data_IF_382871595933
#
_entry.id   IF_382871595933
#
_cell.length_a   1.000
_cell.length_b   1.000
_cell.length_c   1.000
_cell.angle_alpha   90.00
_cell.angle_beta   90.00
_cell.angle_gamma   90.00
#
_symmetry.space_group_name_H-M   'P 1'
#
loop_
_entity.id
_entity.type
_entity.pdbx_description
1 polymer ?
#
# COMPACT_ATOMS: atom_id res chain seq x y z
N UNK A 1 -9.21 -5.21 -9.90
CA UNK A 1 -9.11 -4.60 -8.39
C UNK A 1 -9.67 -3.55 -8.61
N UNK A 2 -10.75 -2.49 -7.32
CA UNK A 2 -11.23 -1.42 -7.31
C UNK A 2 -10.61 -0.70 -6.33
N UNK A 3 -10.41 0.55 -6.04
CA UNK A 3 -10.44 0.99 -4.74
C UNK A 3 -11.19 0.78 -3.71
N UNK A 4 -10.80 0.63 -2.34
CA UNK A 4 -11.83 -0.23 -1.65
C UNK A 4 -12.13 1.16 -0.49
N UNK A 5 -12.28 2.51 -0.60
CA UNK A 5 -12.73 3.26 0.36
C UNK A 5 -13.90 3.83 -0.47
N UNK A 6 -14.20 3.89 -1.72
CA UNK A 6 -15.18 3.97 -2.49
C UNK A 6 -16.62 2.52 -1.88
N UNK A 7 -16.23 1.82 -0.96
CA UNK A 7 -17.06 0.67 -0.96
C UNK A 7 -17.05 0.38 0.49
N UNK A 8 -18.24 0.88 1.20
CA UNK A 8 -18.65 0.69 2.78
C UNK A 8 -18.89 -0.72 3.49
N UNK A 9 -19.19 -1.52 2.13
CA UNK A 9 -19.36 -2.90 2.53
C UNK A 9 -18.02 -3.95 2.91
N UNK A 10 -16.98 -2.63 2.35
CA UNK A 10 -15.82 -3.45 3.16
C UNK A 10 -15.85 -3.67 4.51
N UNK A 11 -16.13 -2.67 5.31
CA UNK A 11 -15.91 -2.33 6.76
C UNK A 11 -16.80 -3.31 7.26
N UNK A 12 -18.22 -2.83 7.16
CA UNK A 12 -19.36 -3.82 7.33
C UNK A 12 -18.50 -5.81 7.36
N UNK A 13 -18.49 -6.29 6.17
CA UNK A 13 -18.05 -7.36 5.87
C UNK A 13 -16.34 -8.32 6.44
N UNK A 14 -15.71 -7.14 6.54
CA UNK A 14 -14.49 -7.03 7.31
C UNK A 14 -14.47 -7.30 9.57
N UNK A 15 -15.63 -6.46 9.63
CA UNK A 15 -15.70 -6.51 10.88
C UNK A 15 -16.87 -7.76 11.41
N UNK A 16 -17.98 -7.97 10.55
CA UNK A 16 -19.30 -8.46 10.46
C UNK A 16 -19.49 -10.49 10.27
N UNK A 17 -18.93 -10.79 9.32
CA UNK A 17 -18.94 -11.67 8.24
C UNK A 17 -17.33 -12.36 8.18
N UNK A 18 -16.33 -11.91 7.76
CA UNK A 18 -15.46 -12.29 6.95
C UNK A 18 -14.94 -13.69 8.25
N UNK A 19 -14.54 -13.22 9.15
CA UNK A 19 -14.29 -14.39 10.34
C UNK A 19 -15.07 -15.53 10.47
N UNK A 20 -16.54 -15.38 10.32
CA UNK A 20 -17.68 -16.54 10.27
C UNK A 20 -17.51 -17.19 9.20
N UNK A 21 -17.30 -16.28 7.57
CA UNK A 21 -17.20 -17.40 6.85
C UNK A 21 -15.37 -17.54 6.32
N UNK A 22 -14.68 -17.57 7.21
CA UNK A 22 -13.09 -18.14 7.31
C UNK A 22 -13.40 -19.81 8.02
N UNK A 23 -14.10 -19.32 9.06
CA UNK A 23 -14.14 -20.33 9.69
C UNK A 23 -15.18 -21.24 9.39
N UNK A 24 -16.00 -21.17 8.69
CA UNK A 24 -17.00 -22.05 7.92
C UNK A 24 -16.15 -22.86 6.60
N UNK A 25 -15.23 -21.98 6.07
CA UNK A 25 -14.98 -22.95 4.77
C UNK A 25 -13.76 -23.17 4.24
N UNK A 26 -12.67 -22.57 5.43
CA UNK A 26 -11.26 -22.45 5.34
C UNK A 26 -10.83 -22.91 6.62
N UNK A 27 -9.73 -24.13 6.41
CA UNK A 27 -9.09 -24.25 7.91
C UNK A 27 -8.10 -23.38 8.72
N UNK A 28 -8.43 -22.16 8.24
CA UNK A 28 -7.05 -21.50 8.59
C UNK A 28 -7.20 -20.66 10.02
N UNK A 29 -6.28 -20.74 11.34
CA UNK A 29 -6.37 -20.35 12.23
C UNK A 29 -6.53 -18.83 12.81
N UNK A 30 -5.55 -18.12 11.38
CA UNK A 30 -5.67 -16.81 11.86
C UNK A 30 -6.03 -15.84 10.82
N UNK A 31 -6.79 -14.50 10.38
CA UNK A 31 -6.59 -13.84 9.24
C UNK A 31 -6.43 -12.61 9.35
N UNK A 32 -5.68 -11.88 8.33
CA UNK A 32 -5.30 -10.87 8.01
C UNK A 32 -5.93 -9.78 7.13
N UNK A 33 -6.65 -9.09 7.16
CA UNK A 33 -7.51 -8.79 6.06
C UNK A 33 -6.28 -7.22 6.24
N UNK A 34 -6.50 -6.88 4.81
CA UNK A 34 -5.66 -5.77 4.62
C UNK A 34 -6.53 -4.77 3.79
N UNK A 35 -6.72 -3.71 4.11
CA UNK A 35 -7.26 -2.26 3.61
C UNK A 35 -5.97 -1.85 2.97
N UNK A 36 -5.77 -1.76 1.39
CA UNK A 36 -4.45 -1.30 0.35
C UNK A 36 -5.50 0.19 -0.34
N UNK A 37 -5.32 1.28 -0.30
CA UNK A 37 -5.80 2.56 -0.89
C UNK A 37 -4.89 3.41 -1.20
N UNK A 38 -5.45 4.06 -2.80
CA UNK A 38 -4.67 5.00 -3.35
C UNK A 38 -4.88 6.83 -2.28
N UNK A 39 -5.71 6.62 -1.83
CA UNK A 39 -6.12 7.76 -1.12
C UNK A 39 -6.47 8.99 -2.04
N UNK A 40 -7.69 8.13 -2.60
CA UNK A 40 -8.55 9.37 -3.52
C UNK A 40 -9.29 10.27 -2.96
N UNK A 41 -8.63 11.69 -3.57
CA UNK A 41 -9.52 12.95 -3.07
C UNK A 41 -10.75 13.09 -3.58
N UNK A 42 -11.27 12.35 -4.34
CA UNK A 42 -13.11 12.84 -4.90
C UNK A 42 -13.45 11.36 -3.57
N UNK A 43 -13.15 11.12 -3.11
CA UNK A 43 -14.31 10.44 -2.14
C UNK A 43 -14.37 11.01 -0.78
N UNK A 44 -15.60 11.58 -0.36
CA UNK A 44 -15.60 12.79 0.77
C UNK A 44 -15.56 12.06 1.58
N UNK A 45 -15.86 10.16 1.70
CA UNK A 45 -15.93 9.72 3.31
C UNK A 45 -14.62 8.95 3.23
N UNK A 46 -13.28 9.58 2.65
CA UNK A 46 -12.27 8.74 2.77
C UNK A 46 -11.99 8.86 4.32
N UNK A 47 -11.66 9.58 4.82
CA UNK A 47 -11.14 10.37 6.60
C UNK A 47 -12.10 9.09 7.34
N UNK A 48 -13.11 9.14 7.59
CA UNK A 48 -14.66 8.11 7.60
C UNK A 48 -14.02 6.86 7.56
N UNK A 49 -14.11 6.46 6.58
CA UNK A 49 -13.60 5.25 5.95
C UNK A 49 -12.17 4.92 6.79
N UNK A 50 -11.36 5.41 6.77
CA UNK A 50 -9.99 4.96 7.09
C UNK A 50 -9.95 4.91 8.45
N UNK A 51 -10.39 5.66 9.23
CA UNK A 51 -10.49 5.79 11.02
C UNK A 51 -11.40 4.95 11.42
N UNK A 52 -12.52 4.33 10.63
CA UNK A 52 -13.66 3.03 10.58
C UNK A 52 -12.69 1.94 10.62
N UNK A 53 -11.52 1.70 9.74
CA UNK A 53 -10.57 0.84 9.12
C UNK A 53 -9.75 0.68 10.49
N UNK A 54 -9.30 1.64 11.03
CA UNK A 54 -8.24 1.56 12.13
C UNK A 54 -8.92 1.16 13.17
N UNK A 55 -10.31 1.21 13.45
CA UNK A 55 -10.74 0.97 14.71
C UNK A 55 -11.28 -0.62 14.78
N UNK A 56 -11.76 -1.31 13.48
CA UNK A 56 -11.66 -2.69 13.19
C UNK A 56 -10.52 -3.46 13.43
N UNK A 57 -9.38 -2.54 12.82
CA UNK A 57 -7.69 -3.62 12.74
C UNK A 57 -7.11 -3.61 14.26
N UNK A 58 -7.78 -2.16 15.16
CA UNK A 58 -7.17 -2.20 16.35
C UNK A 58 -7.97 -3.40 17.72
N UNK A 59 -9.16 -2.83 17.44
CA UNK A 59 -10.08 -3.56 18.52
C UNK A 59 -10.83 -5.23 17.79
N UNK A 60 -11.15 -5.00 16.57
CA UNK A 60 -11.96 -6.45 16.05
C UNK A 60 -10.97 -7.37 15.68
N UNK A 61 -9.51 -6.56 14.83
CA UNK A 61 -8.16 -7.60 14.55
C UNK A 61 -7.23 -7.98 15.31
N UNK A 62 -7.64 -6.94 16.75
CA UNK A 62 -6.52 -6.82 17.84
C UNK A 62 -5.29 -7.07 17.40
N UNK A 63 -5.12 -5.76 16.11
CA UNK A 63 -3.90 -5.39 15.14
C UNK A 63 -3.13 -6.11 14.47
N UNK A 64 -4.00 -7.50 14.02
CA UNK A 64 -3.63 -8.45 12.96
C UNK A 64 -3.73 -7.70 11.82
N UNK A 65 -4.85 -7.11 11.56
CA UNK A 65 -5.36 -6.65 10.13
C UNK A 65 -4.19 -5.29 9.93
N UNK A 66 -4.17 -5.32 8.35
CA UNK A 66 -3.42 -4.26 7.72
C UNK A 66 -3.99 -3.08 7.25
N UNK A 67 -3.71 -1.75 7.38
CA UNK A 67 -3.88 -0.41 6.66
C UNK A 67 -2.54 -0.52 5.36
N UNK A 68 -2.83 -0.26 4.21
CA UNK A 68 -1.72 0.16 3.72
C UNK A 68 -2.57 1.35 2.75
N UNK A 69 -0.99 2.79 2.30
CA UNK A 69 -0.95 3.46 1.69
C UNK A 69 -0.14 3.40 0.62
N UNK A 70 -0.85 3.26 -0.73
CA UNK A 70 -0.01 3.28 -1.77
C UNK A 70 0.42 5.06 -2.32
N UNK A 71 1.97 5.17 -1.64
CA UNK A 71 2.77 6.30 -1.91
C UNK A 71 3.53 6.96 -2.88
N UNK A 72 4.19 5.61 -3.56
CA UNK A 72 5.18 5.31 -4.64
C UNK A 72 5.80 6.16 -4.51
N UNK A 73 5.43 7.56 -4.51
CA UNK A 73 6.99 8.46 -4.54
C UNK A 73 7.24 9.68 -3.50
N UNK A 74 7.80 10.18 -3.23
CA UNK A 74 7.81 11.44 -2.34
C UNK A 74 7.97 12.42 -2.78
N UNK A 75 7.97 12.03 -4.59
CA UNK A 75 7.52 13.44 -5.08
C UNK A 75 6.51 13.65 -5.29
N UNK A 76 5.29 14.66 -5.05
CA UNK A 76 4.36 15.20 -5.89
C UNK A 76 3.63 15.31 -7.18
N UNK A 77 4.19 15.62 -7.78
CA UNK A 77 4.49 15.97 -9.74
C UNK A 77 4.66 14.30 -10.33
N UNK A 78 5.64 13.22 -9.78
CA UNK A 78 5.64 12.15 -9.58
C UNK A 78 4.17 10.77 -9.41
N UNK A 79 3.75 11.23 -7.67
CA UNK A 79 2.95 10.85 -7.71
C UNK A 79 1.49 11.08 -8.30
N UNK A 80 2.07 12.08 -8.70
CA UNK A 80 0.21 12.63 -9.14
C UNK A 80 -0.17 12.54 -10.56
N UNK A 81 1.22 12.50 -11.47
CA UNK A 81 1.54 11.18 -12.63
C UNK A 81 1.16 9.78 -12.75
N UNK A 82 1.47 9.34 -11.77
CA UNK A 82 1.03 7.60 -11.28
C UNK A 82 -0.34 7.27 -10.95
N UNK A 83 -1.11 8.54 -10.43
CA UNK A 83 -2.14 8.49 -9.71
C UNK A 83 -3.08 8.78 -10.66
N UNK A 84 -2.76 9.56 -11.97
CA UNK A 84 -4.17 10.22 -12.73
C UNK A 84 -4.43 11.81 -11.90
N UNK A 85 -3.97 12.03 -11.20
CA UNK A 85 -4.27 13.55 -10.18
C UNK A 85 -5.41 13.09 -9.56
N UNK A 86 -5.69 11.79 -9.09
CA UNK A 86 -6.77 11.30 -8.22
C UNK A 86 -6.41 11.13 -7.03
N UNK A 87 -5.33 11.03 -6.33
CA UNK A 87 -5.14 10.83 -5.22
C UNK A 87 -4.44 12.04 -4.63
N UNK A 88 -4.78 11.87 -3.20
CA UNK A 88 -4.37 13.12 -2.25
C UNK A 88 -2.47 13.55 -2.46
N UNK A 89 -2.29 14.67 -1.76
CA UNK A 89 -0.75 14.97 -1.98
C UNK A 89 0.04 14.53 -0.52
N UNK A 90 1.08 14.39 -1.04
CA UNK A 90 1.83 13.99 0.63
C UNK A 90 1.57 14.50 1.84
N UNK A 91 0.99 15.56 1.79
CA UNK A 91 1.23 17.10 2.46
C UNK A 91 -0.18 16.42 3.41
N UNK A 92 -1.54 16.53 2.41
CA UNK A 92 -3.06 15.98 2.79
C UNK A 92 -3.19 14.28 3.35
N UNK A 93 -1.91 13.57 3.04
CA UNK A 93 -1.61 11.94 3.48
C UNK A 93 -0.88 12.20 4.75
N UNK A 94 -0.15 13.23 5.04
CA UNK A 94 0.22 13.70 6.29
C UNK A 94 -0.72 13.95 7.27
N UNK A 95 -1.27 14.66 7.04
CA UNK A 95 -2.64 15.12 7.08
C UNK A 95 -3.20 14.54 7.99
N UNK A 96 -4.01 13.77 7.58
CA UNK A 96 -4.88 12.07 7.69
C UNK A 96 -4.13 11.27 8.62
N UNK A 97 -2.73 11.20 8.10
CA UNK A 97 -1.82 10.38 9.10
C UNK A 97 -1.99 10.64 10.76
N UNK A 98 -1.69 11.72 10.85
CA UNK A 98 -1.84 12.52 12.31
C UNK A 98 -3.39 12.15 12.97
N UNK A 99 -4.46 12.25 12.28
CA UNK A 99 -5.56 11.64 12.57
C UNK A 99 -5.45 10.38 13.18
N UNK A 100 -4.97 9.33 12.81
CA UNK A 100 -5.18 7.97 13.27
C UNK A 100 -4.71 7.46 14.56
N UNK A 101 -5.48 6.74 15.11
CA UNK A 101 -4.99 6.28 16.31
C UNK A 101 -3.80 5.66 15.96
N UNK A 102 -3.00 5.48 16.93
CA UNK A 102 -1.89 4.37 16.94
C UNK A 102 -2.17 3.09 16.98
N UNK A 103 -1.39 2.50 16.27
CA UNK A 103 -1.63 1.31 15.72
C UNK A 103 -0.86 0.44 16.68
N UNK A 104 -2.08 -0.52 17.28
CA UNK A 104 -1.73 -1.50 17.72
C UNK A 104 -1.47 -3.24 17.20
N UNK A 105 -0.25 -3.68 17.45
CA UNK A 105 0.48 -4.52 16.50
C UNK A 105 1.16 -3.98 15.73
N UNK A 106 0.86 -4.64 14.20
CA UNK A 106 0.95 -4.18 13.22
C UNK A 106 1.16 -2.69 12.81
N UNK A 107 1.97 -1.86 12.61
CA UNK A 107 2.18 -0.49 12.18
C UNK A 107 1.33 -0.47 10.77
N UNK A 108 0.77 0.71 10.62
CA UNK A 108 0.28 1.24 9.23
C UNK A 108 1.93 1.30 8.10
N UNK A 109 0.99 0.44 6.94
CA UNK A 109 2.34 0.62 5.77
C UNK A 109 2.21 1.92 4.48
N UNK A 110 3.47 2.18 4.39
CA UNK A 110 3.72 3.08 3.11
C UNK A 110 4.28 2.82 2.46
N UNK A 111 3.59 2.12 1.34
CA UNK A 111 3.42 1.08 -0.06
C UNK A 111 3.95 2.30 -0.77
N UNK A 112 5.68 1.31 -1.04
CA UNK A 112 6.30 2.34 -2.82
C UNK A 112 5.79 1.23 -3.81
N UNK A 113 5.72 0.91 -4.91
CA UNK A 113 5.72 0.25 -5.84
C UNK A 113 7.13 1.17 -7.04
N UNK A 114 7.72 0.44 -6.84
CA UNK A 114 8.85 1.30 -7.82
C UNK A 114 9.69 0.54 -8.92
N UNK A 115 10.02 1.84 -9.37
CA UNK A 115 10.97 1.84 -10.89
C UNK A 115 12.12 2.09 -10.88
N UNK A 116 12.86 2.32 -11.49
CA UNK A 116 14.55 2.73 -11.41
C UNK A 116 14.09 4.08 -11.46
N UNK A 117 13.54 4.55 -11.84
CA UNK A 117 13.16 6.80 -11.94
C UNK A 117 12.47 6.76 -10.73
N UNK A 118 11.58 5.93 -9.56
CA UNK A 118 10.88 6.09 -8.59
C UNK A 118 11.90 7.55 -7.54
N UNK A 119 11.47 8.41 -6.90
CA UNK A 119 11.59 9.43 -6.31
C UNK A 119 11.69 8.86 -5.13
N UNK A 120 12.41 8.31 -3.68
CA UNK A 120 12.20 7.94 -2.48
C UNK A 120 13.66 8.41 -2.07
N UNK A 121 12.89 9.56 -1.41
CA UNK A 121 13.48 10.87 -0.25
C UNK A 121 13.31 10.18 1.06
N UNK A 122 14.20 9.58 1.97
CA UNK A 122 13.72 9.14 3.57
C UNK A 122 13.90 10.22 4.60
N UNK A 123 14.59 12.10 4.21
CA UNK A 123 14.61 12.72 4.93
C UNK A 123 13.07 13.23 4.39
N UNK A 124 12.80 13.71 3.23
CA UNK A 124 10.99 14.12 3.21
C UNK A 124 10.34 13.09 3.64
N UNK A 125 10.63 11.72 3.62
CA UNK A 125 9.20 11.05 4.37
C UNK A 125 9.31 11.11 5.71
N UNK A 126 10.21 11.02 6.58
CA UNK A 126 10.48 11.22 8.01
C UNK A 126 10.24 12.61 8.58
N UNK A 127 9.37 13.68 7.38
CA UNK A 127 9.28 15.22 7.71
C UNK A 127 7.86 14.63 8.19
N UNK A 128 7.02 13.76 7.11
CA UNK A 128 6.32 13.60 6.69
C UNK A 128 5.30 12.80 7.88
N UNK A 129 6.00 11.74 8.16
CA UNK A 129 5.41 10.56 8.69
C UNK A 129 5.94 10.13 10.31
N UNK A 130 5.34 9.76 11.07
CA UNK A 130 5.92 9.14 11.96
C UNK A 130 6.31 7.36 12.45
N UNK A 131 7.64 7.27 12.35
CA UNK A 131 8.30 6.16 12.24
C UNK A 131 7.64 4.79 12.90
N UNK A 132 7.18 5.37 14.40
CA UNK A 132 6.55 4.32 15.29
C UNK A 132 5.19 3.72 14.83
N UNK A 133 4.32 4.68 13.65
CA UNK A 133 2.92 4.54 13.99
C UNK A 133 3.11 3.60 12.22
N UNK A 134 4.33 4.29 11.19
CA UNK A 134 4.31 3.42 9.69
C UNK A 134 5.44 2.43 9.66
N UNK A 135 5.12 1.72 8.74
CA UNK A 135 6.57 0.32 8.06
C UNK A 135 6.68 1.51 6.71
N UNK A 136 7.36 1.05 6.46
CA UNK A 136 7.59 1.17 4.41
C UNK A 136 7.89 0.23 3.96
N UNK A 137 7.11 -0.25 2.67
CA UNK A 137 7.15 -1.45 2.17
C UNK A 137 7.70 -0.98 0.53
N UNK A 138 8.77 -1.95 0.28
CA UNK A 138 8.70 -1.81 -1.11
C UNK A 138 8.19 -2.53 -1.91
N UNK A 139 7.70 -2.50 -3.07
CA UNK A 139 7.32 -3.55 -3.86
C UNK A 139 7.74 -3.28 -5.34
N UNK A 140 8.21 -4.04 -6.23
CA UNK A 140 8.79 -3.88 -7.23
C UNK A 140 7.77 -3.85 -8.47
N UNK A 141 7.60 -2.88 -9.26
CA UNK A 141 6.86 -3.13 -10.89
C UNK A 141 7.93 -3.84 -11.38
N UNK A 142 7.23 -4.99 -11.44
CA UNK A 142 7.91 -5.84 -13.28
C UNK A 142 7.46 -5.20 -14.19
N UNK A 143 8.20 -6.45 -15.34
CA UNK A 143 7.96 -5.86 -17.08
C UNK A 143 6.66 -6.76 -17.00
N UNK A 144 5.34 -6.12 -16.69
CA UNK A 144 4.43 -6.45 -17.42
C UNK A 144 3.77 -5.29 -18.58
N UNK A 145 2.87 -6.13 -19.42
CA UNK A 145 2.32 -5.85 -20.46
C UNK A 145 1.56 -4.07 -20.33
N UNK A 146 1.01 -4.27 -19.07
CA UNK A 146 0.63 -3.39 -18.91
C UNK A 146 1.42 -1.72 -18.73
N UNK A 147 2.87 -2.12 -17.83
CA UNK A 147 3.81 -1.25 -17.43
C UNK A 147 4.79 -1.08 -18.45
N UNK A 148 4.85 -1.91 -19.41
CA UNK A 148 5.33 -1.34 -20.84
C UNK A 148 4.34 -0.51 -21.41
N UNK A 149 3.20 -0.71 -21.88
CA UNK A 149 2.20 0.17 -22.49
C UNK A 149 2.48 1.64 -22.06
N UNK A 150 2.09 1.41 -20.32
CA UNK A 150 1.98 2.78 -20.09
C UNK A 150 4.06 3.55 -19.73
N UNK A 151 5.16 3.01 -20.48
CA UNK A 151 6.36 3.92 -20.33
C UNK A 151 7.70 3.45 -19.27
N UNK A 152 6.70 2.46 -18.36
CA UNK A 152 7.51 2.60 -17.03
C UNK A 152 8.88 1.98 -17.15
N UNK A 153 10.08 2.47 -16.68
CA UNK A 153 11.38 1.60 -16.91
C UNK A 153 11.51 0.68 -15.79
N UNK A 154 10.64 0.12 -16.17
CA UNK A 154 10.68 -1.57 -15.08
C UNK A 154 12.11 -2.71 -15.11
N UNK A 155 11.72 -2.64 -13.84
CA UNK A 155 13.41 -4.11 -13.63
C UNK A 155 12.74 -4.97 -14.09
N UNK A 156 13.62 -5.99 -14.16
CA UNK A 156 13.45 -7.68 -15.27
C UNK A 156 13.86 -8.63 -13.82
N UNK A 157 14.62 -8.19 -12.90
CA UNK A 157 14.80 -9.21 -12.32
C UNK A 157 14.21 -9.67 -10.55
N UNK A 158 13.53 -10.86 -10.76
CA UNK A 158 13.04 -11.29 -9.76
C UNK A 158 14.29 -11.80 -8.68
N UNK A 159 15.65 -11.94 -9.18
CA UNK A 159 16.41 -12.70 -7.95
C UNK A 159 17.38 -11.50 -7.83
N UNK A 160 17.45 -10.71 -8.21
CA UNK A 160 18.45 -9.08 -7.95
C UNK A 160 18.17 -8.40 -6.89
N UNK A 161 18.34 -8.56 -6.00
CA UNK A 161 18.17 -7.97 -4.70
C UNK A 161 18.69 -6.78 -4.42
N UNK A 162 20.01 -6.08 -5.29
CA UNK A 162 21.13 -5.39 -5.22
C UNK A 162 20.07 -3.65 -6.07
N UNK A 163 19.11 -4.27 -6.93
CA UNK A 163 18.24 -3.02 -7.27
C UNK A 163 17.46 -2.36 -6.29
N UNK A 164 16.85 -3.08 -5.52
CA UNK A 164 16.53 -2.39 -3.84
C UNK A 164 16.80 -1.69 -3.11
N UNK A 165 18.69 -2.06 -3.00
CA UNK A 165 19.17 -1.50 -1.91
C UNK A 165 19.22 -0.42 -1.98
N UNK A 166 19.52 0.47 -3.15
CA UNK A 166 19.79 1.78 -3.20
C UNK A 166 18.34 2.87 -2.77
N UNK A 167 17.13 1.77 -2.25
CA UNK A 167 15.87 2.51 -1.94
C UNK A 167 15.78 2.19 -0.75
N UNK A 168 16.23 0.78 0.35
CA UNK A 168 16.14 0.66 1.17
C UNK A 168 17.31 1.01 1.76
N UNK A 169 18.46 1.04 1.82
CA UNK A 169 19.45 1.54 2.77
C UNK A 169 19.40 2.93 2.94
N UNK A 170 18.79 3.95 2.42
CA UNK A 170 18.91 4.86 2.76
C UNK A 170 17.79 5.46 4.19
N UNK A 171 16.63 4.38 4.00
CA UNK A 171 15.44 4.51 4.29
C UNK A 171 15.84 3.24 6.12
N UNK A 172 16.22 2.61 6.17
CA UNK A 172 17.12 1.78 7.17
C UNK A 172 17.89 2.65 8.00
N UNK A 173 19.02 3.07 7.15
CA UNK A 173 20.00 4.50 7.89
C UNK A 173 19.20 5.40 8.64
N UNK A 174 18.08 6.03 7.84
CA UNK A 174 17.07 7.12 8.02
C UNK A 174 16.13 6.40 9.89
N UNK A 175 16.22 5.53 9.86
CA UNK A 175 15.64 4.15 11.06
C UNK A 175 14.08 4.35 10.69
N UNK A 176 13.52 4.18 9.81
CA UNK A 176 12.72 3.16 9.45
C UNK A 176 12.68 1.93 9.09
N UNK A 177 11.60 1.22 9.46
CA UNK A 177 11.29 -0.52 9.54
C UNK A 177 10.96 -0.17 7.93
N UNK A 178 11.51 -0.98 7.15
CA UNK A 178 11.38 -1.75 5.60
C UNK A 178 11.51 -2.54 5.15
N UNK A 179 10.10 -3.72 4.44
CA UNK A 179 10.09 -4.24 4.29
C UNK A 179 10.27 -4.43 2.38
N UNK A 180 10.98 -5.52 1.96
CA UNK A 180 11.31 -5.15 -0.10
C UNK A 180 10.40 -6.54 -0.03
N UNK A 181 9.02 -6.43 -0.84
CA UNK A 181 8.79 -7.84 -1.42
C UNK A 181 8.52 -7.53 -2.84
N UNK A 182 9.50 -8.90 -3.10
CA UNK A 182 9.60 -9.43 -4.47
C UNK A 182 8.67 -10.29 -4.84
N UNK A 183 7.46 -10.41 -5.60
CA UNK A 183 6.57 -11.23 -5.82
C UNK A 183 7.50 -12.18 -6.87
N UNK A 184 6.95 -13.37 -7.05
CA UNK A 184 7.69 -14.26 -7.56
C UNK A 184 6.97 -14.39 -9.24
N UNK A 185 8.09 -14.85 -10.09
CA UNK A 185 7.75 -14.52 -11.70
C UNK A 185 6.20 -15.78 -12.12
N UNK A 186 6.23 -16.64 -11.42
CA UNK A 186 4.75 -17.52 -11.34
C UNK A 186 3.47 -16.34 -10.94
N UNK A 187 3.88 -15.55 -9.42
CA UNK A 187 2.33 -14.86 -9.35
C UNK A 187 2.33 -13.50 -10.41
N UNK A 188 3.21 -13.09 -11.18
CA UNK A 188 3.18 -12.27 -12.40
C UNK A 188 2.62 -12.67 -13.42
N UNK A 189 3.10 -13.93 -13.89
CA UNK A 189 2.29 -14.87 -14.89
C UNK A 189 1.36 -15.26 -14.48
N UNK A 190 0.49 -15.42 -13.36
CA UNK A 190 -1.14 -15.59 -12.89
C UNK A 190 -1.64 -14.06 -12.55
N UNK A 191 -0.98 -12.84 -12.77
CA UNK A 191 -1.69 -12.31 -12.98
C UNK A 191 -2.31 -11.23 -11.78
N UNK A 192 -1.01 -11.57 -10.66
CA UNK A 192 -1.86 -11.51 -9.32
C UNK A 192 -1.12 -10.32 -8.59
N UNK A 193 -0.08 -9.71 -9.28
CA UNK A 193 1.04 -8.61 -8.57
C UNK A 193 0.33 -7.10 -8.97
N UNK A 194 0.97 -6.72 -7.93
CA UNK A 194 1.06 -4.66 -8.64
C UNK A 194 1.46 -4.97 -10.16
N UNK A 195 0.53 -3.85 -10.88
CA UNK A 195 0.30 -3.43 -11.91
C UNK A 195 0.20 -4.45 -13.38
N UNK A 196 -0.47 -5.84 -12.66
CA UNK A 196 -1.21 -6.55 -13.64
C UNK A 196 -2.69 -5.88 -13.60
N UNK A 197 -3.01 -4.99 -13.23
CA UNK A 197 -4.56 -4.94 -13.43
C UNK A 197 -4.59 -4.34 -14.80
N UNK A 198 -5.74 -5.38 -15.26
CA UNK A 198 -6.26 -4.73 -16.76
C UNK A 198 -7.07 -3.99 -16.77
N UNK A 199 -6.83 -2.39 -17.00
CA UNK A 199 -7.78 -1.92 -17.17
C UNK A 199 -8.10 -2.17 -18.81
N UNK A 200 -9.61 -3.04 -19.23
CA UNK A 200 -9.82 -3.47 -20.37
C UNK A 200 -10.30 -1.96 -20.93
N UNK A 201 -9.39 -2.15 -22.01
CA UNK A 201 -10.40 -0.75 -22.55
C UNK A 201 -11.22 -1.08 -23.60
N UNK A 202 -12.26 -0.98 -23.01
CA UNK A 202 -13.22 -0.90 -24.63
C UNK A 202 -14.39 0.13 -24.24
#
# INVERSE_FOLDING_TARGET
MGEPTFNQNVLRFAKDELRDLVNKYICAKTIHPVVSTMLPKNNPKLEEFVLQWCDIKNIDYKGEAGLQFSINSTDNEQRNSQFNNLSLSLEEISKLSKKLPKPVGRKYTLNFAVTKDTILDADRLSSLFDKDDFIVKITPIHETHSAIENGYDVTTSYDDYDVYRKFEQPLVKAGWDVIVFVPSKEEDSDRITCGNALISSK
#
